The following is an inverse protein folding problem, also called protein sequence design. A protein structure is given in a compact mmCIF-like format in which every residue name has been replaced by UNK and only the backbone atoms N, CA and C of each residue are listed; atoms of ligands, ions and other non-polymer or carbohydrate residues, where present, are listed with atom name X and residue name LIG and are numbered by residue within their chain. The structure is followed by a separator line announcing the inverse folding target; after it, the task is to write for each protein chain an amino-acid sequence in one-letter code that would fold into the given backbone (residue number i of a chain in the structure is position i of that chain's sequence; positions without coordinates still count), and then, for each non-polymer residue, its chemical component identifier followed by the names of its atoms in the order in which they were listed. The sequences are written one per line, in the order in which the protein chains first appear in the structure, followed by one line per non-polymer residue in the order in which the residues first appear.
data_IF_032848666772
#
_entry.id   IF_032848666772
#
_cell.length_a   1.000
_cell.length_b   1.000
_cell.length_c   1.000
_cell.angle_alpha   90.00
_cell.angle_beta   90.00
_cell.angle_gamma   90.00
#
_symmetry.space_group_name_H-M   'P 1'
#
loop_
_entity.id
_entity.type
_entity.pdbx_description
1 polymer ?
#
# COMPACT_ATOMS: atom_id res chain seq x y z
N UNK A 1 16.97 66.20 -0.34
CA UNK A 1 18.56 66.47 -1.27
C UNK A 1 18.68 64.90 -1.44
N UNK A 2 18.47 64.57 -2.89
CA UNK A 2 19.09 63.32 -3.38
C UNK A 2 20.29 63.09 -2.86
N UNK A 3 20.64 62.05 -2.80
CA UNK A 3 21.83 61.59 -3.51
C UNK A 3 21.49 60.00 -3.48
N UNK A 4 21.22 59.25 -4.71
CA UNK A 4 21.37 58.19 -5.16
C UNK A 4 22.90 57.36 -5.65
N UNK A 5 22.99 56.34 -5.31
CA UNK A 5 23.78 55.34 -6.20
C UNK A 5 25.42 54.62 -5.16
N UNK A 6 24.41 53.83 -4.03
CA UNK A 6 25.00 52.69 -4.42
C UNK A 6 23.96 51.58 -3.68
N UNK A 7 23.41 51.04 -4.08
CA UNK A 7 22.13 49.92 -4.33
C UNK A 7 23.42 49.21 -5.42
N UNK A 8 23.50 48.22 -4.73
CA UNK A 8 23.83 46.68 -6.10
C UNK A 8 24.62 45.99 -5.52
N UNK A 9 25.09 45.94 -3.79
CA UNK A 9 25.91 45.15 -3.17
C UNK A 9 24.95 44.30 -2.31
N UNK A 10 24.18 44.77 -1.51
CA UNK A 10 23.47 44.12 -0.81
C UNK A 10 22.65 43.05 -0.34
N UNK A 11 21.96 42.89 -1.77
CA UNK A 11 20.71 41.50 -2.21
C UNK A 11 21.45 40.52 -2.15
N UNK A 12 22.27 39.82 -1.49
CA UNK A 12 22.93 38.34 -1.27
C UNK A 12 22.21 37.96 0.03
N UNK A 13 22.24 39.07 1.32
CA UNK A 13 22.64 38.71 2.65
C UNK A 13 21.38 38.92 3.72
N UNK A 14 19.65 39.29 2.54
CA UNK A 14 18.43 38.81 3.23
C UNK A 14 18.19 38.02 2.39
N UNK A 15 17.34 36.74 2.92
CA UNK A 15 16.43 35.83 2.56
C UNK A 15 16.53 34.27 1.81
N UNK A 16 18.22 34.43 2.28
CA UNK A 16 18.29 32.42 2.34
C UNK A 16 17.09 31.76 3.70
N UNK A 17 16.03 32.87 3.76
CA UNK A 17 14.37 32.23 3.63
C UNK A 17 14.96 30.77 3.20
N UNK A 18 15.96 29.85 4.08
CA UNK A 18 15.52 28.68 3.82
C UNK A 18 14.31 28.57 4.26
N UNK A 19 13.16 28.00 3.16
CA UNK A 19 11.95 27.46 3.66
C UNK A 19 12.12 26.48 4.14
N UNK A 20 12.19 25.72 5.51
CA UNK A 20 12.54 24.91 5.87
C UNK A 20 10.72 23.97 5.97
N UNK A 21 10.83 23.91 4.65
CA UNK A 21 9.86 22.72 3.80
C UNK A 21 9.97 21.66 4.97
N UNK A 22 9.47 21.70 6.33
CA UNK A 22 9.35 20.50 7.05
C UNK A 22 8.33 19.43 6.63
N UNK A 23 9.08 18.30 5.58
CA UNK A 23 8.30 17.77 4.80
C UNK A 23 7.56 17.01 5.73
N UNK A 24 6.45 17.00 5.84
CA UNK A 24 5.46 15.93 7.15
C UNK A 24 5.67 14.24 7.11
N UNK A 25 5.85 14.12 5.84
CA UNK A 25 5.60 12.85 4.84
C UNK A 25 6.78 12.66 4.28
N UNK A 26 7.62 11.48 4.68
CA UNK A 26 8.65 11.24 3.99
C UNK A 26 8.40 9.94 3.16
N UNK A 27 8.43 8.97 1.87
CA UNK A 27 8.18 7.94 1.48
C UNK A 27 9.86 7.73 0.82
N UNK A 28 10.10 6.96 1.90
CA UNK A 28 11.55 6.41 1.60
C UNK A 28 11.60 5.72 0.34
N UNK A 29 11.18 4.88 -0.69
CA UNK A 29 10.71 4.35 -1.84
C UNK A 29 9.77 3.47 -1.90
N UNK A 30 9.76 2.24 -2.49
CA UNK A 30 8.75 1.17 -3.03
C UNK A 30 9.05 0.13 -1.64
N UNK A 31 8.15 -0.05 -1.12
CA UNK A 31 7.76 -1.36 -0.45
C UNK A 31 8.29 -2.26 -1.47
N UNK A 32 9.05 -3.62 -0.99
CA UNK A 32 9.58 -4.32 -1.58
C UNK A 32 8.65 -5.37 -1.18
N UNK A 33 7.38 -6.24 -2.03
CA UNK A 33 6.78 -7.04 -1.57
C UNK A 33 6.72 -8.01 -2.59
N UNK A 34 6.88 -9.36 -1.60
CA UNK A 34 7.09 -10.94 -2.31
C UNK A 34 5.33 -11.32 -3.09
N UNK A 35 5.51 -11.74 -4.26
CA UNK A 35 4.26 -12.25 -4.87
C UNK A 35 3.58 -12.99 -3.92
N UNK A 36 2.41 -12.64 -3.62
CA UNK A 36 1.34 -13.58 -3.36
C UNK A 36 1.86 -13.96 -1.47
N UNK A 37 2.43 -13.32 -0.91
CA UNK A 37 2.78 -13.07 0.64
C UNK A 37 2.23 -11.80 1.29
N UNK A 38 2.49 -12.13 2.63
CA UNK A 38 2.45 -10.79 3.53
C UNK A 38 3.99 -10.24 3.76
N UNK A 39 4.29 -8.83 4.04
CA UNK A 39 4.80 -7.72 4.00
C UNK A 39 4.56 -7.07 5.08
N UNK A 40 5.44 -7.11 5.94
CA UNK A 40 4.96 -6.23 6.90
C UNK A 40 5.94 -4.89 6.98
N UNK A 41 4.88 -3.29 7.13
CA UNK A 41 5.75 -2.21 6.97
C UNK A 41 6.61 -1.92 8.14
N UNK A 42 7.88 -1.27 7.38
CA UNK A 42 8.54 -0.69 8.27
C UNK A 42 8.40 0.60 8.74
N UNK A 43 8.64 1.39 9.98
CA UNK A 43 8.67 2.70 10.28
C UNK A 43 9.79 3.30 9.15
N UNK A 44 10.94 2.99 8.38
CA UNK A 44 11.73 3.15 7.43
C UNK A 44 10.51 3.38 5.93
N UNK A 45 10.07 2.60 5.98
CA UNK A 45 9.22 3.13 4.16
C UNK A 45 7.96 3.62 3.92
N UNK A 46 7.54 4.14 5.64
CA UNK A 46 6.23 5.57 5.59
C UNK A 46 6.73 5.68 6.92
N UNK A 47 7.41 7.43 6.88
CA UNK A 47 7.66 8.31 7.63
C UNK A 47 7.17 9.12 7.95
N UNK A 48 5.94 9.12 8.85
CA UNK A 48 5.17 10.07 9.16
C UNK A 48 5.34 11.03 10.09
N UNK A 49 5.75 12.82 10.02
CA UNK A 49 6.45 13.07 11.32
C UNK A 49 5.78 14.66 10.74
N UNK A 50 4.49 14.52 11.44
CA UNK A 50 3.91 15.95 11.94
C UNK A 50 4.72 16.52 12.87
N UNK A 51 4.21 17.75 12.85
CA UNK A 51 4.97 18.61 13.80
C UNK A 51 4.81 18.52 15.38
N UNK A 52 5.69 18.56 16.78
CA UNK A 52 5.69 18.30 17.59
C UNK A 52 4.83 17.67 18.92
N UNK A 53 3.62 18.15 18.10
CA UNK A 53 2.48 17.85 18.83
C UNK A 53 1.01 17.05 18.58
N UNK A 54 1.27 16.17 17.32
CA UNK A 54 0.06 15.40 16.93
C UNK A 54 -0.38 14.43 17.39
N UNK A 55 -0.68 13.82 18.93
CA UNK A 55 -1.49 12.90 19.32
C UNK A 55 -2.26 11.59 18.29
N UNK A 56 -3.04 13.04 17.68
CA UNK A 56 -4.04 12.66 16.88
C UNK A 56 -4.01 12.55 14.90
N UNK A 57 -2.69 12.11 15.17
CA UNK A 57 -2.26 11.13 13.53
C UNK A 57 -2.41 10.52 13.26
N UNK A 58 -3.36 10.27 12.07
CA UNK A 58 -3.71 8.95 11.74
C UNK A 58 -4.08 8.64 9.99
N UNK A 59 -3.77 7.11 9.66
CA UNK A 59 -3.26 6.82 8.60
C UNK A 59 -5.05 5.99 8.07
N UNK A 60 -5.38 6.68 6.99
CA UNK A 60 -6.51 5.51 6.52
C UNK A 60 -6.39 5.09 5.10
N UNK A 61 -6.09 3.82 4.39
CA UNK A 61 -5.90 3.44 3.28
C UNK A 61 -7.17 3.68 2.56
N UNK A 62 -7.42 4.12 1.13
CA UNK A 62 -8.40 4.81 0.37
C UNK A 62 -8.63 3.60 -0.51
N UNK A 63 -9.01 2.30 -0.40
CA UNK A 63 -9.62 1.64 -1.49
C UNK A 63 -10.26 1.89 -2.03
N UNK A 64 -10.38 1.89 -3.56
CA UNK A 64 -11.72 2.16 -4.30
C UNK A 64 -11.60 0.43 -4.91
N UNK A 65 -12.85 -0.17 -4.62
CA UNK A 65 -13.10 -1.40 -4.98
C UNK A 65 -13.08 -1.93 -5.86
N UNK A 66 -13.66 -0.96 -7.35
CA UNK A 66 -13.21 -0.84 -8.78
C UNK A 66 -11.68 -0.79 -9.31
N UNK A 67 -11.05 -0.52 -8.32
CA UNK A 67 -9.38 -0.15 -8.70
C UNK A 67 -8.25 -1.55 -9.00
N UNK A 68 -7.42 -1.41 -10.12
CA UNK A 68 -7.21 -2.11 -10.36
C UNK A 68 -6.04 -2.90 -9.37
N UNK A 69 -5.42 -1.71 -8.48
CA UNK A 69 -4.93 -1.79 -7.42
C UNK A 69 -4.88 -2.29 -6.12
N UNK A 70 -6.41 -2.19 -5.93
CA UNK A 70 -7.20 -3.08 -5.26
C UNK A 70 -6.60 -4.31 -5.41
N UNK A 71 -6.90 -4.94 -6.16
CA UNK A 71 -6.99 -6.29 -6.81
C UNK A 71 -5.92 -7.27 -7.15
N UNK A 72 -4.77 -6.57 -6.68
CA UNK A 72 -3.51 -6.89 -6.51
C UNK A 72 -2.56 -7.37 -5.53
N UNK A 73 -3.08 -6.37 -4.05
CA UNK A 73 -2.89 -6.32 -2.91
C UNK A 73 -3.77 -5.35 -1.92
N UNK A 74 -3.51 -5.48 -0.66
CA UNK A 74 -4.14 -4.79 0.45
C UNK A 74 -3.07 -4.18 1.19
N UNK A 75 -3.45 -3.21 1.78
CA UNK A 75 -2.37 -2.88 3.47
C UNK A 75 -3.43 -2.96 4.14
N UNK A 76 -3.12 -3.23 5.74
CA UNK A 76 -3.92 -3.85 6.62
C UNK A 76 -3.50 -3.40 8.03
N UNK A 77 -4.14 -3.05 9.08
CA UNK A 77 -5.54 -2.54 8.72
C UNK A 77 -5.40 -1.39 7.97
N UNK A 78 -7.00 -1.02 7.68
CA UNK A 78 -7.42 -0.32 6.94
C UNK A 78 -6.94 1.45 7.57
N UNK A 79 -7.20 1.11 8.42
CA UNK A 79 -6.86 2.53 9.58
C UNK A 79 -5.90 2.81 10.51
N UNK A 80 -4.95 3.28 10.67
CA UNK A 80 -3.70 2.76 11.77
C UNK A 80 -3.19 3.88 12.19
N UNK A 81 -2.63 4.40 13.40
CA UNK A 81 -2.39 5.40 13.81
C UNK A 81 -0.34 5.64 13.03
N UNK A 82 -0.60 6.91 12.36
CA UNK A 82 0.56 7.31 12.29
C UNK A 82 1.86 7.09 13.18
N UNK A 83 2.42 6.34 14.27
CA UNK A 83 2.60 6.18 15.53
C UNK A 83 2.45 4.37 15.46
N UNK A 84 2.05 3.72 14.30
CA UNK A 84 1.78 2.19 14.45
C UNK A 84 3.25 1.53 14.66
N UNK A 85 2.90 0.02 15.63
CA UNK A 85 4.10 -0.83 16.10
C UNK A 85 4.41 -1.60 14.89
N UNK A 86 5.86 -1.86 15.15
CA UNK A 86 6.28 -2.67 13.75
C UNK A 86 5.61 -3.95 14.02
N UNK A 87 5.13 -4.38 13.06
CA UNK A 87 4.73 -5.87 12.62
C UNK A 87 2.62 -5.93 12.68
N UNK A 88 2.85 -4.39 12.93
CA UNK A 88 1.19 -3.97 13.33
C UNK A 88 0.29 -3.95 11.89
N UNK A 89 1.18 -3.08 11.01
CA UNK A 89 0.80 -3.12 9.99
C UNK A 89 1.20 -3.67 8.73
N UNK A 90 0.66 -4.19 7.49
CA UNK A 90 1.28 -5.15 6.73
C UNK A 90 0.62 -4.94 5.32
N UNK A 91 0.78 -5.21 4.09
CA UNK A 91 0.95 -5.06 2.93
C UNK A 91 0.59 -6.69 2.46
N UNK A 92 -0.65 -7.07 1.92
CA UNK A 92 -0.90 -8.62 1.40
C UNK A 92 -0.67 -8.38 -0.01
N UNK A 93 -0.08 -9.15 -0.70
CA UNK A 93 -0.11 -9.55 -2.04
C UNK A 93 -0.71 -10.55 -2.38
N UNK A 94 -1.80 -10.54 -3.39
CA UNK A 94 -2.33 -11.64 -3.80
C UNK A 94 -2.28 -12.39 -4.89
N UNK A 95 -1.22 -12.48 -5.24
CA UNK A 95 -0.65 -13.27 -6.08
C UNK A 95 -0.93 -12.99 -7.68
N UNK A 96 -1.55 -11.55 -7.92
CA UNK A 96 -1.65 -11.09 -9.52
C UNK A 96 -0.26 -10.78 -10.07
N UNK A 97 0.03 -11.86 -11.28
CA UNK A 97 1.20 -11.59 -12.20
C UNK A 97 1.42 -10.28 -12.93
N UNK A 98 -0.11 -9.79 -13.23
CA UNK A 98 -0.54 -8.31 -13.85
C UNK A 98 0.69 -7.46 -14.20
N UNK A 99 0.73 -6.90 -12.76
CA UNK A 99 1.64 -5.54 -12.76
C UNK A 99 2.99 -6.43 -11.64
N UNK A 100 4.42 -5.75 -11.87
CA UNK A 100 5.76 -5.64 -11.16
C UNK A 100 5.90 -4.60 -10.16
N UNK A 101 4.76 -3.50 -10.17
CA UNK A 101 4.23 -2.32 -8.89
C UNK A 101 3.30 -2.03 -9.32
N UNK A 102 2.94 -1.35 -7.83
CA UNK A 102 1.54 -0.82 -7.07
C UNK A 102 1.81 0.30 -6.57
N UNK A 103 0.69 0.69 -6.16
CA UNK A 103 0.19 2.08 -5.50
C UNK A 103 -0.86 1.90 -4.39
N UNK A 104 -0.68 2.04 -2.83
CA UNK A 104 -1.67 2.20 -1.95
C UNK A 104 -1.88 3.54 -1.83
N UNK A 105 -3.06 4.49 -2.26
CA UNK A 105 -3.73 5.36 -2.19
C UNK A 105 -4.16 5.60 -0.34
N UNK A 106 -3.58 6.43 0.63
CA UNK A 106 -3.45 6.75 1.74
C UNK A 106 -4.03 8.17 2.14
N UNK A 107 -4.69 8.40 3.21
CA UNK A 107 -5.06 9.87 3.47
C UNK A 107 -4.18 9.86 5.08
N UNK A 108 -3.42 10.86 4.73
CA UNK A 108 -2.82 10.86 6.33
C UNK A 108 -3.54 12.11 7.18
N UNK A 109 -4.32 12.21 7.94
CA UNK A 109 -4.77 13.42 8.90
C UNK A 109 -3.83 13.70 9.94
N UNK A 110 -3.93 14.67 10.28
CA UNK A 110 -3.19 15.51 11.44
C UNK A 110 -3.78 16.62 11.84
N UNK A 111 -3.19 16.99 13.09
CA UNK A 111 -3.69 18.15 13.29
C UNK A 111 -2.38 18.95 13.14
N UNK A 112 -2.07 20.55 13.14
CA UNK A 112 -1.08 21.39 13.15
C UNK A 112 -0.97 22.23 14.46
N UNK A 113 -0.35 22.54 15.01
CA UNK A 113 0.21 23.48 16.25
C UNK A 113 -0.78 24.44 16.94
N UNK A 114 -1.69 24.82 15.35
CA UNK A 114 -2.80 25.61 15.62
C UNK A 114 -4.05 24.73 15.59
N UNK A 115 -3.78 23.85 16.13
CA UNK A 115 -5.43 23.10 16.60
C UNK A 115 -5.99 23.11 14.65
N UNK A 116 -5.60 23.02 13.56
CA UNK A 116 -6.09 23.37 12.36
C UNK A 116 -6.01 21.50 12.01
N UNK A 117 -6.96 21.03 11.55
CA UNK A 117 -7.11 19.44 10.90
C UNK A 117 -6.65 19.60 9.52
N UNK A 118 -5.10 18.82 9.16
CA UNK A 118 -4.75 18.73 8.06
C UNK A 118 -4.98 17.40 7.16
N UNK A 119 -5.46 17.25 6.16
CA UNK A 119 -5.38 15.63 5.53
C UNK A 119 -4.81 15.71 4.09
N UNK A 120 -3.79 14.89 3.87
CA UNK A 120 -2.69 15.16 3.02
C UNK A 120 -2.72 13.32 2.10
N UNK A 121 -3.64 13.68 0.67
CA UNK A 121 -3.04 12.43 0.42
C UNK A 121 -1.71 11.96 0.03
N UNK A 122 -1.47 10.52 0.22
CA UNK A 122 -0.25 10.03 -0.39
C UNK A 122 -0.36 8.40 -0.74
N UNK A 123 1.21 8.13 -2.18
CA UNK A 123 1.21 7.25 -2.41
C UNK A 123 1.99 6.29 -1.77
N UNK A 124 1.87 5.26 -1.30
CA UNK A 124 2.45 4.06 -0.86
C UNK A 124 3.11 3.23 -2.19
N UNK A 125 4.01 3.64 -2.75
CA UNK A 125 4.81 2.54 -3.82
C UNK A 125 4.88 1.35 -3.13
N UNK A 126 4.67 0.33 -4.09
CA UNK A 126 5.02 -1.29 -3.82
C UNK A 126 5.80 -1.46 -5.07
N UNK A 127 6.66 -2.15 -5.10
CA UNK A 127 7.48 -3.22 -5.81
C UNK A 127 7.18 -4.54 -5.79
N UNK A 128 6.60 -5.04 -6.72
CA UNK A 128 6.41 -6.76 -6.70
C UNK A 128 7.59 -7.78 -7.37
N UNK A 129 8.38 -8.06 -6.29
CA UNK A 129 9.89 -8.83 -6.87
C UNK A 129 9.18 -9.77 -7.30
N UNK A 130 9.82 -9.96 -8.60
CA UNK A 130 9.40 -11.27 -9.17
C UNK A 130 9.93 -12.26 -8.22
N UNK A 131 9.27 -13.57 -9.02
CA UNK A 131 9.81 -14.77 -7.99
C UNK A 131 11.04 -15.44 -8.20
N UNK A 132 12.40 -14.38 -8.05
CA UNK A 132 13.28 -15.57 -7.94
C UNK A 132 13.70 -16.20 -6.86
N UNK A 133 12.44 -15.95 -5.71
CA UNK A 133 12.71 -16.65 -4.17
C UNK A 133 10.90 -17.79 -4.56
N UNK A 134 10.25 -17.41 -5.28
CA UNK A 134 9.40 -18.15 -5.90
C UNK A 134 7.78 -18.45 -5.60
N UNK A 135 6.98 -18.13 -5.95
CA UNK A 135 5.49 -18.09 -5.88
C UNK A 135 4.73 -19.07 -7.23
N UNK A 136 4.92 -18.86 -8.49
CA UNK A 136 4.62 -20.28 -9.70
C UNK A 136 5.32 -21.93 -9.42
N UNK A 137 6.24 -21.86 -8.31
CA UNK A 137 6.41 -22.96 -7.96
C UNK A 137 5.70 -23.73 -6.51
N UNK A 138 4.77 -23.08 -5.75
CA UNK A 138 3.81 -23.35 -5.18
C UNK A 138 2.57 -23.89 -5.55
N UNK A 139 2.16 -23.76 -6.50
CA UNK A 139 0.78 -24.14 -7.49
C UNK A 139 1.44 -25.22 -7.86
N UNK A 140 1.16 -26.47 -7.70
CA UNK A 140 1.24 -27.76 -8.01
C UNK A 140 0.51 -28.34 -9.02
N UNK A 141 -0.82 -27.93 -8.62
CA UNK A 141 -2.12 -28.40 -9.72
C UNK A 141 -3.02 -26.84 -9.47
N UNK A 142 -3.66 -26.41 -11.06
CA UNK A 142 -4.49 -25.85 -11.27
C UNK A 142 -5.51 -26.34 -12.28
N UNK A 143 -6.27 -27.21 -12.26
CA UNK A 143 -7.02 -27.62 -13.76
C UNK A 143 -8.33 -27.00 -14.03
N UNK A 144 -8.40 -25.88 -12.73
CA UNK A 144 -9.60 -24.77 -13.24
C UNK A 144 -11.25 -25.60 -12.58
N UNK A 145 -12.23 -25.09 -12.53
CA UNK A 145 -13.19 -25.44 -12.37
C UNK A 145 -14.17 -25.29 -13.65
N UNK A 146 -15.01 -26.84 -13.48
CA UNK A 146 -16.39 -27.07 -14.80
C UNK A 146 -17.24 -27.25 -13.92
N UNK A 147 -18.43 -25.73 -14.77
CA UNK A 147 -19.74 -26.03 -14.86
C UNK A 147 -20.36 -26.31 -16.36
N UNK A 148 -21.34 -27.02 -16.25
CA UNK A 148 -21.87 -27.93 -17.32
C UNK A 148 -22.65 -26.83 -18.02
N UNK A 149 -23.63 -26.18 -17.54
CA UNK A 149 -24.87 -24.54 -18.16
C UNK A 149 -24.10 -23.80 -17.32
N UNK A 150 -24.08 -22.45 -17.82
CA UNK A 150 -23.86 -21.35 -16.91
C UNK A 150 -24.80 -20.97 -16.30
N UNK A 151 -25.72 -21.47 -15.96
CA UNK A 151 -26.71 -21.49 -14.47
C UNK A 151 -26.06 -22.69 -13.18
N UNK A 152 -25.57 -23.75 -13.84
CA UNK A 152 -24.59 -24.92 -13.07
C UNK A 152 -23.92 -24.39 -12.25
N UNK A 153 -23.97 -25.10 -10.83
CA UNK A 153 -22.57 -24.91 -9.81
C UNK A 153 -21.58 -25.67 -10.39
N UNK A 154 -20.51 -25.18 -10.29
CA UNK A 154 -18.86 -25.68 -10.53
C UNK A 154 -18.55 -26.93 -9.73
N UNK A 155 -17.57 -28.30 -10.19
CA UNK A 155 -17.35 -28.79 -9.25
C UNK A 155 -16.62 -28.00 -7.82
N UNK A 156 -16.54 -28.87 -6.61
CA UNK A 156 -15.78 -28.40 -5.57
C UNK A 156 -14.51 -28.17 -5.72
N UNK A 157 -13.48 -26.84 -5.44
CA UNK A 157 -12.47 -26.87 -4.85
C UNK A 157 -12.12 -28.03 -4.32
N UNK A 158 -10.96 -29.11 -4.88
CA UNK A 158 -10.52 -29.90 -3.98
C UNK A 158 -8.97 -30.08 -4.57
N UNK A 159 -8.17 -31.26 -3.81
CA UNK A 159 -6.87 -31.43 -3.69
C UNK A 159 -6.60 -32.09 -5.41
N UNK A 160 -7.94 -32.60 -5.84
CA UNK A 160 -8.03 -33.02 -7.32
C UNK A 160 -8.20 -31.88 -8.25
N UNK A 161 -8.21 -30.79 -7.70
CA UNK A 161 -8.23 -29.47 -8.81
C UNK A 161 -7.39 -28.52 -8.63
N UNK A 162 -7.29 -28.28 -7.36
CA UNK A 162 -6.10 -26.96 -6.74
C UNK A 162 -5.44 -27.77 -5.82
N UNK A 163 -4.02 -27.60 -5.71
CA UNK A 163 -2.91 -27.79 -4.82
C UNK A 163 -1.78 -27.33 -4.52
N UNK A 164 -1.13 -26.98 -3.89
CA UNK A 164 -0.15 -26.11 -3.31
C UNK A 164 1.14 -27.25 -2.71
N UNK A 165 2.13 -26.74 -2.90
CA UNK A 165 3.18 -27.04 -2.15
C UNK A 165 3.66 -25.92 -1.62
N UNK A 166 4.07 -26.56 -0.22
CA UNK A 166 4.51 -25.78 0.83
C UNK A 166 5.17 -26.57 2.09
N UNK A 167 5.76 -25.77 2.91
CA UNK A 167 7.01 -26.71 3.90
C UNK A 167 5.82 -26.91 5.16
N UNK A 168 5.14 -27.84 5.14
CA UNK A 168 4.19 -27.65 6.30
C UNK A 168 4.70 -27.28 8.29
N UNK A 169 6.01 -27.91 7.73
CA UNK A 169 6.64 -27.71 9.36
C UNK A 169 6.83 -25.83 9.58
N UNK A 170 6.83 -25.52 8.47
CA UNK A 170 7.60 -23.97 8.85
C UNK A 170 6.45 -22.71 8.15
N UNK A 171 5.52 -23.45 7.52
CA UNK A 171 4.87 -22.18 6.56
C UNK A 171 3.24 -23.03 6.37
N UNK A 172 2.67 -21.70 6.73
CA UNK A 172 1.29 -21.40 7.11
C UNK A 172 0.51 -21.72 5.72
N UNK A 173 -0.58 -22.67 4.92
CA UNK A 173 -1.13 -21.99 4.09
C UNK A 173 -2.71 -21.93 3.78
N UNK A 174 -2.87 -20.67 4.03
CA UNK A 174 -4.17 -19.95 3.68
C UNK A 174 -5.13 -19.65 2.60
N UNK A 175 -6.14 -20.16 2.52
CA UNK A 175 -6.77 -20.18 1.07
C UNK A 175 -7.95 -19.08 1.62
N UNK A 176 -8.44 -17.73 0.91
CA UNK A 176 -9.10 -17.11 1.11
C UNK A 176 -9.97 -16.50 -0.51
N UNK A 177 -11.47 -16.70 -0.12
CA UNK A 177 -11.98 -16.30 -1.46
C UNK A 177 -11.71 -14.64 -1.44
N UNK A 178 -10.77 -14.28 -2.59
CA UNK A 178 -11.20 -12.44 -3.09
C UNK A 178 -12.32 -12.24 -3.18
N UNK A 179 -12.89 -11.14 -2.29
CA UNK A 179 -14.32 -10.42 -2.28
C UNK A 179 -13.57 -9.26 -3.03
N UNK A 180 -13.22 -9.54 -4.60
CA UNK A 180 -13.66 -8.73 -5.85
C UNK A 180 -15.11 -8.59 -5.95
N UNK A 181 -15.57 -7.31 -6.17
CA UNK A 181 -16.77 -6.60 -6.80
C UNK A 181 -16.80 -7.39 -7.94
N UNK A 182 -17.10 -8.61 -8.28
CA UNK A 182 -17.82 -8.60 -9.43
C UNK A 182 -18.87 -7.60 -9.78
N UNK A 183 -18.58 -6.81 -10.70
CA UNK A 183 -19.92 -5.49 -11.44
C UNK A 183 -20.54 -6.61 -11.90
N UNK A 184 -20.94 -7.62 -12.22
CA UNK A 184 -22.17 -8.21 -12.82
C UNK A 184 -22.96 -9.17 -11.71
N UNK A 185 -24.07 -9.04 -11.29
CA UNK A 185 -24.88 -9.47 -10.56
C UNK A 185 -25.17 -10.29 -11.89
N UNK A 186 -25.32 -11.73 -11.82
CA UNK A 186 -25.65 -12.79 -12.71
C UNK A 186 -27.00 -12.10 -12.76
N UNK A 187 -28.08 -11.84 -13.23
CA UNK A 187 -29.51 -11.71 -13.58
C UNK A 187 -29.76 -13.27 -13.25
N UNK A 188 -30.90 -12.94 -12.15
CA UNK A 188 -31.74 -14.32 -11.82
C UNK A 188 -32.79 -14.57 -12.82
#
# INVERSE_FOLDING_TARGET
MEFKCLFLLSLVLVSTFICCHSEVIRNSGPLSANFGQTTYIQKSDLRIKPGSQSSDCSVKVLYEETSFSSRIGRLFPSQFSCNYKEGSVYYEHYGSSLLNHTAVKLLVTYFTNESERVSLPVYLKVDILPASSSPFNCIVRNLGLTAGDASDFSNPISSSNLAFLYNRSREECTISVLNGAAPYSWPR
#
